data_IF_223425071254
#
_entry.id   IF_223425071254
#
_cell.length_a   1.000
_cell.length_b   1.000
_cell.length_c   1.000
_cell.angle_alpha   90.00
_cell.angle_beta   90.00
_cell.angle_gamma   90.00
#
_symmetry.space_group_name_H-M   'P 1'
#
loop_
_entity.id
_entity.type
_entity.pdbx_description
1 polymer ?
#
# COMPACT_ATOMS: atom_id res chain seq x y z
N UNK A 1 -2.15 8.41 15.96
CA UNK A 1 -2.09 9.82 15.25
C UNK A 1 -1.14 10.31 14.13
N UNK A 2 -2.27 9.98 12.63
CA UNK A 2 -2.01 10.30 11.36
C UNK A 2 -1.08 11.91 11.31
N UNK A 3 -0.24 12.50 11.45
CA UNK A 3 0.51 13.64 11.47
C UNK A 3 0.05 13.86 9.98
N UNK A 4 -0.94 14.81 9.66
CA UNK A 4 -1.36 16.12 8.71
C UNK A 4 0.09 16.94 8.09
N UNK A 5 0.99 15.84 7.30
CA UNK A 5 2.43 16.34 7.30
C UNK A 5 1.77 17.17 5.63
N UNK A 6 1.94 18.25 5.06
CA UNK A 6 2.06 18.56 4.08
C UNK A 6 3.06 17.92 3.10
N UNK A 7 2.72 17.64 1.80
CA UNK A 7 3.55 17.02 1.09
C UNK A 7 4.60 17.61 0.96
N UNK A 8 4.70 19.11 0.51
CA UNK A 8 5.69 19.96 0.23
C UNK A 8 6.95 20.44 1.24
N UNK A 9 6.08 19.85 2.85
CA UNK A 9 7.50 19.70 3.58
C UNK A 9 8.57 18.27 3.97
N UNK A 10 7.42 17.50 3.42
CA UNK A 10 8.19 16.25 3.20
C UNK A 10 8.83 16.11 2.01
N UNK A 11 8.57 16.66 1.13
CA UNK A 11 9.86 17.25 0.28
C UNK A 11 10.91 17.91 0.33
N UNK A 12 10.75 19.07 1.22
CA UNK A 12 11.58 19.57 1.68
C UNK A 12 12.66 18.84 2.90
N UNK A 13 12.24 18.16 3.84
CA UNK A 13 12.78 17.10 4.43
C UNK A 13 13.90 16.35 3.68
N UNK A 14 13.27 15.51 2.89
CA UNK A 14 14.01 14.53 2.18
C UNK A 14 15.04 14.95 1.59
N UNK A 15 14.46 16.30 0.77
CA UNK A 15 16.13 16.67 -0.04
C UNK A 15 17.08 17.33 0.94
N UNK A 16 17.23 17.57 2.42
CA UNK A 16 18.28 17.43 3.05
C UNK A 16 18.93 16.42 3.70
N UNK A 17 18.39 15.27 3.19
CA UNK A 17 18.89 13.80 3.49
C UNK A 17 20.05 13.87 2.87
N UNK A 18 21.47 13.09 3.33
CA UNK A 18 22.85 12.58 2.50
C UNK A 18 21.98 11.39 1.39
N UNK A 19 23.02 11.48 0.59
CA UNK A 19 23.13 10.82 -0.72
C UNK A 19 22.64 9.51 -0.26
N UNK A 20 23.20 8.88 0.45
CA UNK A 20 23.52 7.23 0.62
C UNK A 20 22.02 6.93 1.43
N UNK A 21 21.74 8.07 2.74
CA UNK A 21 20.04 8.19 3.00
C UNK A 21 19.16 7.91 1.89
N UNK A 22 19.02 8.98 1.09
CA UNK A 22 18.31 8.89 -0.33
C UNK A 22 17.92 7.40 -0.56
N UNK A 23 19.24 7.28 -1.34
CA UNK A 23 19.55 5.66 -1.65
C UNK A 23 18.45 4.62 -0.72
N UNK A 24 18.58 4.61 0.67
CA UNK A 24 18.09 3.55 0.55
C UNK A 24 16.95 3.84 1.57
N UNK A 25 16.45 5.09 1.68
CA UNK A 25 14.80 5.63 1.36
C UNK A 25 14.08 5.57 0.13
N UNK A 26 14.69 5.76 -0.87
CA UNK A 26 14.11 4.91 -2.29
C UNK A 26 14.18 3.42 -2.32
N UNK A 27 14.73 2.71 -1.68
CA UNK A 27 15.10 1.15 -1.37
C UNK A 27 13.28 0.83 -0.78
N UNK A 28 13.11 1.82 0.44
CA UNK A 28 12.45 1.42 0.96
C UNK A 28 10.62 1.76 0.38
N UNK A 29 10.75 2.37 -0.01
CA UNK A 29 9.33 3.03 -0.78
C UNK A 29 9.31 2.04 -1.81
N UNK A 30 10.07 1.67 -2.31
CA UNK A 30 10.00 0.62 -3.67
C UNK A 30 9.06 -0.77 -3.47
N UNK A 31 9.58 -1.42 -1.92
CA UNK A 31 9.39 -2.60 -1.60
C UNK A 31 7.63 -2.03 -1.13
N UNK A 32 7.92 -1.11 -0.14
CA UNK A 32 6.41 -0.93 0.02
C UNK A 32 5.06 -0.67 -0.66
N UNK A 33 5.93 -0.32 -1.76
CA UNK A 33 5.08 -0.13 -3.36
C UNK A 33 4.36 -1.24 -4.09
N UNK A 34 6.02 -1.73 -3.71
CA UNK A 34 5.31 -3.26 -4.43
C UNK A 34 4.16 -4.27 -3.67
N UNK A 35 4.95 -4.20 -2.50
CA UNK A 35 3.85 -4.90 -1.59
C UNK A 35 2.53 -4.06 -1.62
N UNK A 36 2.47 -3.08 -1.50
CA UNK A 36 0.81 -2.21 -1.64
C UNK A 36 0.26 -3.08 -2.77
N UNK A 37 0.58 -2.67 -4.10
CA UNK A 37 0.06 -2.78 -5.39
C UNK A 37 -0.03 -4.86 -5.70
N UNK A 38 0.68 -5.61 -4.90
CA UNK A 38 0.52 -6.96 -5.15
C UNK A 38 -1.15 -7.28 -4.35
N UNK A 39 -1.25 -6.22 -3.05
CA UNK A 39 -2.26 -6.56 -2.32
C UNK A 39 -3.09 -6.22 -3.16
N UNK A 40 -3.18 -5.01 -3.65
CA UNK A 40 -4.33 -4.51 -4.16
C UNK A 40 -4.80 -5.12 -5.82
N UNK A 41 -3.79 -5.81 -6.50
CA UNK A 41 -4.08 -7.00 -7.37
C UNK A 41 -4.57 -8.31 -7.36
N UNK A 42 -4.25 -8.59 -5.65
CA UNK A 42 -4.78 -9.65 -5.30
C UNK A 42 -6.62 -9.50 -4.67
N UNK A 43 -7.03 -8.10 -4.32
CA UNK A 43 -7.96 -7.81 -3.55
C UNK A 43 -9.33 -7.21 -4.82
N UNK A 44 -8.30 -7.48 -6.27
CA UNK A 44 -9.25 -7.35 -7.41
C UNK A 44 -9.63 -8.49 -7.93
N UNK A 45 -8.27 -9.16 -7.78
CA UNK A 45 -8.71 -10.96 -8.44
C UNK A 45 -9.52 -11.75 -7.23
N UNK A 46 -10.02 -11.49 -6.49
CA UNK A 46 -10.90 -12.42 -5.54
C UNK A 46 -12.14 -11.58 -5.09
N UNK A 47 -12.38 -10.53 -5.68
CA UNK A 47 -13.60 -9.81 -5.36
C UNK A 47 -14.92 -11.04 -5.32
N UNK A 48 -15.07 -11.80 -6.14
CA UNK A 48 -15.69 -13.01 -6.57
C UNK A 48 -15.82 -13.76 -5.22
N UNK A 49 -14.73 -13.76 -4.31
CA UNK A 49 -15.20 -14.43 -3.04
C UNK A 49 -15.42 -13.59 -2.09
N UNK A 50 -15.94 -12.42 -1.82
CA UNK A 50 -16.73 -11.30 -1.66
C UNK A 50 -18.36 -11.64 -1.80
N UNK A 51 -18.83 -12.11 -2.79
CA UNK A 51 -20.13 -12.10 -3.39
C UNK A 51 -20.61 -13.48 -2.61
N UNK A 52 -21.47 -12.57 -1.40
CA UNK A 52 -22.62 -13.58 -0.91
C UNK A 52 -23.17 -15.03 -1.65
N UNK A 53 -23.33 -14.78 -3.34
CA UNK A 53 -24.07 -15.70 -3.92
C UNK A 53 -23.06 -16.82 -4.21
N UNK A 54 -21.84 -16.57 -3.99
CA UNK A 54 -20.72 -17.63 -4.60
C UNK A 54 -20.05 -18.34 -2.74
N UNK A 55 -20.79 -17.40 -2.19
CA UNK A 55 -20.40 -18.21 -0.59
C UNK A 55 -20.99 -19.81 -0.76
N UNK A 56 -20.29 -20.87 -0.71
CA UNK A 56 -20.33 -22.14 -0.32
C UNK A 56 -21.07 -22.71 0.95
N UNK A 57 -20.51 -21.61 2.11
CA UNK A 57 -21.29 -21.79 3.14
C UNK A 57 -22.60 -21.27 3.71
N UNK A 58 -23.09 -20.31 2.71
CA UNK A 58 -24.39 -19.99 2.53
C UNK A 58 -25.38 -21.19 2.09
N UNK A 59 -25.47 -21.94 2.23
CA UNK A 59 -26.46 -23.15 2.12
C UNK A 59 -27.69 -22.86 3.11
N UNK A 60 -28.71 -21.71 1.82
CA UNK A 60 -30.10 -22.14 2.66
C UNK A 60 -30.47 -23.07 2.69
N UNK A 61 -30.88 -23.27 3.90
CA UNK A 61 -31.38 -24.78 4.07
C UNK A 61 -33.05 -24.58 4.00
#
# INVERSE_FOLDING_TARGET
MTSNQNVEEIKAMIFQLPVEELVALMADIEKRVETVTMMQLAETGFQEWNDPEEDIYNDEA
#
